data_IF_249741443058
#
_entry.id   IF_249741443058
#
_cell.length_a   1.000
_cell.length_b   1.000
_cell.length_c   1.000
_cell.angle_alpha   90.00
_cell.angle_beta   90.00
_cell.angle_gamma   90.00
#
_symmetry.space_group_name_H-M   'P 1'
#
loop_
_entity.id
_entity.type
_entity.pdbx_description
1 polymer ?
#
# COMPACT_ATOMS: atom_id res chain seq x y z
N UNK A 1 15.36 20.35 6.75
CA UNK A 1 14.39 19.38 5.75
C UNK A 1 13.55 19.02 6.79
N UNK A 2 12.07 18.45 6.39
CA UNK A 2 11.09 18.18 7.37
C UNK A 2 11.48 16.85 7.81
N UNK A 3 11.85 16.39 8.64
CA UNK A 3 11.94 14.95 9.37
C UNK A 3 10.84 14.55 9.22
N UNK A 4 9.56 14.69 9.32
CA UNK A 4 8.11 13.97 8.98
C UNK A 4 7.90 13.36 7.73
N UNK A 5 8.48 14.10 6.53
CA UNK A 5 8.74 13.97 5.23
C UNK A 5 9.79 12.73 5.49
N UNK A 6 10.81 13.22 5.48
CA UNK A 6 12.65 11.93 5.34
C UNK A 6 11.85 10.77 6.11
N UNK A 7 11.00 10.62 7.10
CA UNK A 7 10.62 9.33 8.27
C UNK A 7 9.26 8.90 7.15
N UNK A 8 8.42 9.79 6.24
CA UNK A 8 7.52 9.23 5.44
C UNK A 8 8.13 8.21 4.42
N UNK A 9 9.16 8.76 3.76
CA UNK A 9 10.11 8.59 2.98
C UNK A 9 10.50 6.70 2.98
N UNK A 10 10.84 6.82 4.25
CA UNK A 10 11.40 5.53 5.15
C UNK A 10 10.35 4.65 5.45
N UNK A 11 9.23 5.23 5.28
CA UNK A 11 8.08 3.92 5.47
C UNK A 11 7.84 3.50 4.10
N UNK A 12 7.89 4.08 3.19
CA UNK A 12 7.29 4.04 1.55
C UNK A 12 8.25 2.95 2.10
N UNK A 13 9.92 2.89 1.69
CA UNK A 13 10.43 1.66 1.02
C UNK A 13 10.62 0.68 2.04
N UNK A 14 10.16 0.57 3.39
CA UNK A 14 10.03 -0.34 4.10
C UNK A 14 8.39 -0.95 3.65
N UNK A 15 7.11 -0.71 3.16
CA UNK A 15 6.14 -0.82 2.42
C UNK A 15 6.32 -1.33 1.41
N UNK A 16 7.53 -1.12 0.09
CA UNK A 16 7.80 -1.54 -0.74
C UNK A 16 8.18 -2.83 -0.86
N UNK A 17 9.48 -3.26 0.73
CA UNK A 17 9.91 -4.43 1.10
C UNK A 17 8.37 -5.56 1.61
N UNK A 18 7.84 -4.86 2.52
CA UNK A 18 6.67 -5.95 2.80
C UNK A 18 5.52 -6.04 2.10
N UNK A 19 5.45 -5.44 1.11
CA UNK A 19 4.36 -6.36 -0.38
C UNK A 19 4.99 -6.96 -1.31
N UNK A 20 5.78 -7.58 -1.10
CA UNK A 20 6.94 -8.04 -1.88
C UNK A 20 6.73 -9.42 -1.66
N UNK A 21 6.84 -9.42 -0.10
CA UNK A 21 6.03 -10.62 0.35
C UNK A 21 4.58 -11.43 0.80
N UNK A 22 3.36 -10.45 0.79
CA UNK A 22 2.77 -10.34 0.53
C UNK A 22 2.05 -10.97 -0.99
N UNK A 23 2.71 -9.80 -2.09
CA UNK A 23 2.68 -10.66 -3.44
C UNK A 23 3.34 -12.48 -3.62
N UNK A 24 3.92 -12.86 -2.78
CA UNK A 24 4.82 -13.83 -2.86
C UNK A 24 3.89 -14.50 -2.20
N UNK A 25 2.96 -14.86 -1.27
CA UNK A 25 2.12 -15.09 -0.39
C UNK A 25 0.54 -15.17 -0.59
N UNK A 26 0.43 -14.44 -2.18
CA UNK A 26 -0.97 -14.20 -2.33
C UNK A 26 -1.26 -15.58 -2.40
N UNK A 27 -2.95 -15.59 -1.76
CA UNK A 27 -4.29 -17.20 -2.10
C UNK A 27 -4.32 -17.28 -3.66
N UNK A 28 -4.35 -15.86 -4.40
CA UNK A 28 -4.99 -16.60 -5.81
C UNK A 28 -4.24 -14.99 -6.48
N UNK A 29 -4.40 -15.31 -8.37
CA UNK A 29 -4.08 -14.45 -8.89
C UNK A 29 -4.06 -12.95 -8.49
N UNK A 30 -5.59 -13.28 -8.68
CA UNK A 30 -5.94 -11.34 -8.74
C UNK A 30 -5.44 -10.67 -7.32
N UNK A 31 -5.22 -11.58 -6.24
CA UNK A 31 -4.67 -10.78 -4.91
C UNK A 31 -2.93 -10.75 -5.45
N UNK A 32 -2.35 -11.39 -6.34
CA UNK A 32 -0.93 -11.06 -6.28
C UNK A 32 -0.68 -10.43 -7.46
N UNK A 33 -1.78 -9.78 -8.28
CA UNK A 33 -1.82 -9.15 -9.60
C UNK A 33 -1.56 -7.25 -8.97
N UNK A 34 -2.90 -7.77 -7.77
CA UNK A 34 -3.16 -6.37 -6.63
C UNK A 34 -1.97 -5.45 -5.85
N UNK A 35 -1.40 -6.89 -5.72
CA UNK A 35 0.16 -6.58 -5.04
C UNK A 35 0.91 -5.69 -5.97
N UNK A 36 1.10 -6.21 -6.83
CA UNK A 36 1.70 -5.42 -8.18
C UNK A 36 1.25 -4.07 -8.08
N UNK A 37 0.17 -3.95 -8.48
CA UNK A 37 -0.37 -2.57 -8.78
C UNK A 37 -0.03 -1.52 -6.83
N UNK A 38 0.00 -2.33 -6.35
CA UNK A 38 -0.20 -1.43 -4.69
C UNK A 38 1.16 -1.50 -4.98
N UNK A 39 2.11 -1.97 -5.25
CA UNK A 39 3.79 -1.64 -4.69
C UNK A 39 4.04 -0.99 -6.03
N UNK A 40 3.50 -0.85 -7.36
CA UNK A 40 3.76 0.61 -8.19
C UNK A 40 2.95 1.71 -7.44
N UNK A 41 1.73 2.21 -7.51
CA UNK A 41 1.42 3.00 -7.06
C UNK A 41 2.24 3.72 -5.36
N UNK A 42 2.68 2.57 -4.62
CA UNK A 42 3.78 3.60 -3.47
C UNK A 42 4.78 4.14 -3.64
N UNK A 43 5.52 3.35 -4.82
CA UNK A 43 6.35 3.68 -5.87
C UNK A 43 6.76 4.97 -6.33
N UNK A 44 5.43 5.40 -6.70
CA UNK A 44 5.45 6.62 -7.59
C UNK A 44 5.14 7.42 -6.65
N UNK A 45 4.40 7.59 -5.33
CA UNK A 45 3.77 8.12 -4.55
C UNK A 45 5.20 8.57 -3.54
N UNK A 46 6.26 7.96 -3.57
CA UNK A 46 7.33 8.00 -3.15
C UNK A 46 7.89 8.99 -3.68
N UNK A 47 8.11 8.61 -5.20
CA UNK A 47 8.78 9.26 -6.05
C UNK A 47 8.39 11.01 -5.89
N UNK A 48 6.89 11.03 -6.25
CA UNK A 48 6.22 12.21 -6.04
C UNK A 48 6.59 13.68 -4.98
N UNK A 49 6.80 12.24 -3.36
CA UNK A 49 7.22 13.35 -2.47
C UNK A 49 8.56 13.52 -2.45
N UNK A 50 9.24 12.56 -2.68
CA UNK A 50 10.60 13.05 -2.41
C UNK A 50 11.00 14.02 -3.76
N UNK A 51 10.88 13.96 -5.01
CA UNK A 51 11.19 15.10 -5.85
C UNK A 51 10.46 16.48 -5.46
N UNK A 52 9.12 16.74 -4.92
CA UNK A 52 8.70 17.78 -4.65
C UNK A 52 9.35 18.43 -3.19
N UNK A 53 9.75 17.98 -2.65
CA UNK A 53 10.42 18.02 -1.44
C UNK A 53 12.28 18.21 -1.58
N UNK A 54 12.67 18.04 -2.37
CA UNK A 54 13.99 18.37 -3.12
C UNK A 54 13.75 19.82 -4.11
N UNK A 55 12.06 19.78 -4.76
CA UNK A 55 12.10 21.16 -4.94
C UNK A 55 12.31 22.56 -4.05
N UNK A 56 11.85 22.09 -3.00
CA UNK A 56 11.27 22.72 -1.69
C UNK A 56 12.84 23.32 -1.30
N UNK A 57 13.65 22.26 -0.55
CA UNK A 57 14.59 22.15 0.43
C UNK A 57 16.47 21.93 -0.42
N UNK A 58 15.92 21.38 -1.84
CA UNK A 58 17.44 21.18 -2.28
C UNK A 58 17.42 19.80 -2.46
N UNK A 59 18.36 19.08 -2.60
CA UNK A 59 19.10 17.84 -2.38
C UNK A 59 19.07 16.55 -1.73
N UNK A 60 17.90 15.70 -1.31
CA UNK A 60 17.85 14.96 -0.18
C UNK A 60 18.99 14.47 0.38
N UNK A 61 19.57 15.11 1.46
CA UNK A 61 21.19 14.76 2.38
C UNK A 61 20.62 13.26 2.69
N UNK A 62 20.30 12.46 1.81
CA UNK A 62 20.24 10.90 2.88
C UNK A 62 21.90 10.31 2.62
N UNK A 63 22.85 10.30 3.93
CA UNK A 63 23.87 9.52 3.90
C UNK A 63 23.37 7.72 3.25
N UNK A 64 22.21 7.51 3.52
CA UNK A 64 21.78 6.26 3.44
C UNK A 64 20.31 6.41 3.57
N UNK A 65 19.16 5.86 2.67
CA UNK A 65 18.08 5.74 2.84
C UNK A 65 18.07 3.97 3.78
N UNK A 66 16.77 4.36 4.89
CA UNK A 66 16.71 3.52 5.70
C UNK A 66 15.38 3.07 5.65
N UNK A 67 15.09 1.72 4.83
CA UNK A 67 13.70 1.17 5.16
C UNK A 67 12.86 0.90 6.82
N UNK A 68 11.92 1.91 7.03
CA UNK A 68 11.54 1.71 8.11
C UNK A 68 10.57 0.49 7.91
N UNK A 69 11.25 -0.87 9.35
CA UNK A 69 10.55 -1.80 9.63
C UNK A 69 9.15 -2.44 9.14
N UNK A 70 8.53 -2.37 8.52
CA UNK A 70 7.20 -3.12 8.75
C UNK A 70 6.64 -4.79 9.02
N UNK A 71 6.10 -4.81 10.29
CA UNK A 71 5.56 -6.04 10.03
C UNK A 71 4.49 -6.64 9.47
N UNK A 72 4.23 -7.02 8.41
CA UNK A 72 3.61 -7.97 7.68
C UNK A 72 2.68 -8.99 8.63
N UNK A 73 1.45 -8.67 8.22
CA UNK A 73 -0.10 -8.89 8.65
C UNK A 73 -0.23 -10.08 7.40
N UNK A 74 -1.10 -9.04 6.89
CA UNK A 74 -2.10 -9.36 5.70
C UNK A 74 -1.96 -8.14 5.10
N UNK A 75 -2.70 -8.63 3.50
CA UNK A 75 -2.72 -7.54 2.56
C UNK A 75 -3.64 -6.50 2.74
N UNK A 76 -5.19 -6.79 3.79
CA UNK A 76 -5.67 -6.01 3.67
C UNK A 76 -5.23 -5.12 4.94
N UNK A 77 -4.91 -5.86 6.32
CA UNK A 77 -4.61 -4.69 7.03
C UNK A 77 -2.69 -3.95 6.50
N UNK A 78 -2.55 -4.53 5.84
CA UNK A 78 -1.32 -3.56 4.93
C UNK A 78 -1.65 -2.68 4.52
N UNK A 79 -3.21 -2.26 3.58
CA UNK A 79 -3.52 -1.36 2.78
C UNK A 79 -3.85 -0.42 3.98
N UNK A 80 -4.87 -0.82 5.22
CA UNK A 80 -5.10 -0.06 5.78
C UNK A 80 -4.28 0.63 7.18
N UNK A 81 -3.04 0.13 7.33
CA UNK A 81 -1.84 0.74 7.90
C UNK A 81 -1.43 2.13 6.59
N UNK A 82 -1.01 1.76 5.76
CA UNK A 82 -1.06 2.57 4.39
C UNK A 82 -1.91 4.07 4.25
N UNK A 83 -3.20 3.44 3.80
CA UNK A 83 -4.03 4.62 4.60
C UNK A 83 -3.59 5.40 5.84
N UNK A 84 -3.56 4.41 6.97
CA UNK A 84 -3.67 5.43 8.56
C UNK A 84 -2.34 6.11 8.42
N UNK A 85 -1.10 5.58 8.20
CA UNK A 85 -0.45 6.19 8.27
C UNK A 85 -0.06 7.57 7.01
N UNK A 86 -0.60 7.30 6.25
CA UNK A 86 -0.54 8.39 5.02
C UNK A 86 -1.67 9.44 5.18
N UNK A 87 -2.85 9.28 5.96
CA UNK A 87 -3.70 10.56 6.81
C UNK A 87 -2.87 10.93 7.64
N UNK A 88 -2.04 10.77 8.70
CA UNK A 88 -1.15 11.24 9.50
C UNK A 88 -0.10 12.10 8.94
N UNK A 89 0.20 11.25 8.17
CA UNK A 89 1.49 12.17 7.33
C UNK A 89 1.09 13.41 6.14
N UNK A 90 -0.21 13.42 5.55
CA UNK A 90 -1.10 14.26 5.19
C UNK A 90 -1.48 15.75 5.70
N UNK A 91 -1.57 15.13 7.23
CA UNK A 91 -2.23 16.55 8.77
C UNK A 91 -0.71 16.89 8.79
N UNK A 92 0.22 16.33 9.05
CA UNK A 92 1.51 16.81 9.23
C UNK A 92 2.08 17.85 8.72
N UNK A 93 1.73 17.66 7.00
CA UNK A 93 2.23 18.80 6.16
C UNK A 93 2.52 20.10 6.28
N UNK A 94 3.38 21.36 6.05
CA UNK A 94 2.89 22.73 6.75
C UNK A 94 1.57 23.13 5.62
N UNK A 95 1.22 24.17 6.23
CA UNK A 95 0.07 24.74 5.60
C UNK A 95 0.37 25.99 4.75
N UNK A 96 1.68 25.95 3.74
CA UNK A 96 1.77 26.47 3.11
C UNK A 96 1.94 26.34 1.72
N UNK A 97 2.28 27.92 0.84
CA UNK A 97 1.91 27.30 -1.01
C UNK A 97 2.75 26.35 -1.42
N UNK A 98 3.99 26.06 -0.85
CA UNK A 98 5.47 25.36 -1.56
C UNK A 98 4.84 23.72 -1.54
N UNK A 99 3.98 23.44 -0.58
CA UNK A 99 3.46 22.28 0.04
C UNK A 99 2.01 21.90 -0.60
N UNK A 100 1.50 22.68 -1.02
CA UNK A 100 0.30 22.60 -2.03
C UNK A 100 0.14 21.21 -2.83
N UNK A 101 0.82 21.40 -3.60
CA UNK A 101 1.13 20.02 -4.56
C UNK A 101 1.17 18.82 -3.78
N UNK A 102 2.36 19.05 -2.65
CA UNK A 102 2.70 17.53 -1.76
C UNK A 102 1.08 17.10 -0.82
N UNK A 103 0.29 17.73 -0.97
CA UNK A 103 -0.92 17.59 -0.24
C UNK A 103 -2.12 16.88 -1.57
N UNK A 104 -2.19 17.79 -2.63
CA UNK A 104 -2.80 17.06 -3.69
C UNK A 104 -2.62 15.89 -3.93
N UNK A 105 -1.18 15.60 -3.94
CA UNK A 105 -0.51 14.09 -4.55
C UNK A 105 -0.71 13.07 -3.57
N UNK A 106 -0.93 13.65 -2.29
CA UNK A 106 -1.14 12.79 -0.97
C UNK A 106 -2.97 12.41 -0.99
N UNK A 107 -3.84 13.21 -1.43
CA UNK A 107 -5.21 12.92 -1.65
C UNK A 107 -5.61 12.20 -2.56
N UNK A 108 -4.91 12.17 -3.95
CA UNK A 108 -4.74 11.08 -5.16
C UNK A 108 -4.38 9.98 -4.40
N UNK A 109 -3.00 9.72 -3.60
CA UNK A 109 -2.76 8.40 -3.06
C UNK A 109 -3.86 8.16 -2.35
N UNK A 110 -4.18 8.53 -1.48
CA UNK A 110 -5.34 8.11 -0.31
C UNK A 110 -6.55 7.54 -1.34
N UNK A 111 -6.97 8.28 -2.19
CA UNK A 111 -8.20 8.03 -3.09
C UNK A 111 -7.39 6.85 -3.67
N UNK A 112 -6.67 6.43 -4.33
CA UNK A 112 -6.30 5.39 -5.03
C UNK A 112 -5.97 4.27 -4.09
N UNK A 113 -5.36 4.66 -3.05
CA UNK A 113 -5.39 3.39 -1.40
C UNK A 113 -6.79 2.75 -0.89
N UNK A 114 -7.87 4.05 -1.36
CA UNK A 114 -8.90 3.69 -0.90
C UNK A 114 -9.71 2.41 -2.03
N UNK A 115 -9.45 2.68 -2.66
CA UNK A 115 -9.72 1.82 -3.82
C UNK A 115 -9.46 0.25 -4.20
N UNK A 116 -7.95 0.08 -3.60
CA UNK A 116 -7.40 -0.57 -3.43
C UNK A 116 -7.78 -1.71 -2.11
N UNK A 117 -8.03 -0.94 -1.42
CA UNK A 117 -8.77 -1.35 -0.04
C UNK A 117 -10.03 -2.27 -0.68
N UNK A 118 -11.17 -1.36 -0.91
CA UNK A 118 -12.13 -2.13 -1.62
C UNK A 118 -12.00 -3.26 -2.77
N UNK A 119 -10.78 -3.26 -3.77
CA UNK A 119 -10.33 -4.40 -4.26
C UNK A 119 -10.27 -5.44 -3.53
N UNK A 120 -9.05 -5.13 -2.49
CA UNK A 120 -8.70 -6.32 -1.66
C UNK A 120 -10.17 -7.16 -0.73
N UNK A 121 -10.50 -6.21 -0.24
CA UNK A 121 -11.92 -6.82 0.31
C UNK A 121 -12.91 -7.37 -1.03
N UNK A 122 -13.26 -7.20 -1.53
CA UNK A 122 -14.15 -7.94 -3.32
C UNK A 122 -12.89 -9.72 -3.19
N UNK A 123 -12.05 -9.01 -3.56
CA UNK A 123 -10.89 -10.49 -3.89
C UNK A 123 -11.31 -11.71 -2.54
N UNK A 124 -11.24 -10.96 -1.54
CA UNK A 124 -11.61 -12.03 -0.25
C UNK A 124 -12.88 -12.71 -0.03
N UNK A 125 -13.67 -12.08 -0.68
CA UNK A 125 -14.94 -12.51 -0.67
C UNK A 125 -15.01 -13.37 -1.88
N UNK A 126 -14.26 -13.00 -3.04
CA UNK A 126 -14.43 -13.85 -3.77
C UNK A 126 -14.09 -15.46 -3.48
N UNK A 127 -12.49 -15.35 -2.85
CA UNK A 127 -11.92 -16.34 -2.48
C UNK A 127 -12.79 -17.21 -1.52
N UNK A 128 -13.29 -16.65 -0.52
CA UNK A 128 -14.08 -17.44 0.80
C UNK A 128 -15.20 -17.91 -0.25
N UNK A 129 -15.89 -17.55 -0.89
CA UNK A 129 -17.24 -18.01 -1.92
C UNK A 129 -16.89 -19.23 -2.41
N UNK A 130 -15.62 -19.72 -3.33
CA UNK A 130 -14.74 -20.38 -3.95
C UNK A 130 -14.25 -21.47 -2.78
N UNK A 131 -14.36 -21.16 -1.73
CA UNK A 131 -13.42 -21.81 -0.78
C UNK A 131 -14.67 -22.79 -0.34
N UNK A 132 -16.16 -21.89 -0.17
CA UNK A 132 -16.96 -22.70 0.63
C UNK A 132 -18.01 -23.74 -0.92
N UNK A 133 -18.09 -23.56 -1.69
CA UNK A 133 -18.44 -24.09 -3.32
C UNK A 133 -17.35 -25.05 -3.17
N UNK A 134 -16.56 -25.21 -3.21
CA UNK A 134 -15.32 -26.95 -3.13
C UNK A 134 -15.65 -27.57 -1.94
N UNK A 135 -15.38 -26.66 -0.74
CA UNK A 135 -16.57 -27.62 0.09
C UNK A 135 -17.44 -28.52 0.03
N UNK A 136 -18.74 -27.83 -0.01
CA UNK A 136 -20.35 -28.50 -0.38
C UNK A 136 -19.57 -29.10 -1.74
N UNK A 137 -19.02 -29.36 -2.51
CA UNK A 137 -18.58 -30.08 -3.50
C UNK A 137 -17.90 -31.28 -3.05
N UNK A 138 -17.18 -31.41 -2.19
CA UNK A 138 -15.93 -32.08 -1.43
C UNK A 138 -17.37 -33.29 -0.71
N UNK A 139 -18.25 -32.82 -0.26
CA UNK A 139 -18.85 -33.55 0.55
C UNK A 139 -19.91 -34.25 -0.14
N UNK A 140 -20.54 -33.72 -1.57
CA UNK A 140 -21.20 -34.67 -2.40
C UNK A 140 -20.96 -35.93 -2.35
N UNK A 141 -21.65 -36.79 -2.00
CA UNK A 141 -21.80 -38.43 -2.46
C UNK A 141 -21.21 -38.47 -4.07
N UNK A 142 -20.11 -39.25 -3.81
CA UNK A 142 -19.78 -39.61 -5.18
C UNK A 142 -20.65 -40.43 -6.22
N UNK A 143 -21.09 -39.96 -6.90
CA UNK A 143 -22.13 -40.60 -7.73
C UNK A 143 -21.73 -41.83 -8.22
N UNK A 144 -22.78 -42.81 -7.39
CA UNK A 144 -23.06 -44.31 -7.68
C UNK A 144 -23.90 -43.77 -8.84
N UNK A 145 -23.16 -44.33 -9.94
CA UNK A 145 -23.72 -44.52 -11.55
C UNK A 145 -24.59 -46.12 -11.16
#
# INVERSE_FOLDING_TARGET
MNKNILDYIDKCEGWKTAIKQLHWNADNLSQHKLCDDIADRISDFQDQVSEVEQSIDGNLKFNKLKPTEYKVKNLRTFVQDVLDDTNMFYKSLPNDDNHTGMKSDCESFLSDMQRKLYLVNFTMKEDLRRRIRNSINESRPKNLA
#
